data_IF_799385194708
#
_entry.id   IF_799385194708
#
_cell.length_a   1.000
_cell.length_b   1.000
_cell.length_c   1.000
_cell.angle_alpha   90.00
_cell.angle_beta   90.00
_cell.angle_gamma   90.00
#
_symmetry.space_group_name_H-M   'P 1'
#
loop_
_entity.id
_entity.type
_entity.pdbx_description
1 polymer ?
#
# COMPACT_ATOMS: atom_id res chain seq x y z
N UNK A 1 -14.35 -59.65 -9.94
CA UNK A 1 -14.56 -58.87 -11.23
C UNK A 1 -13.96 -57.91 -10.90
N UNK A 2 -12.89 -57.28 -12.04
CA UNK A 2 -11.96 -56.23 -12.11
C UNK A 2 -12.21 -55.44 -13.03
N UNK A 3 -12.12 -54.26 -12.95
CA UNK A 3 -11.80 -53.45 -14.25
C UNK A 3 -11.15 -52.06 -14.10
N UNK A 4 -9.94 -51.91 -14.84
CA UNK A 4 -9.08 -51.13 -15.00
C UNK A 4 -9.20 -50.13 -16.03
N UNK A 5 -9.20 -49.06 -15.58
CA UNK A 5 -8.88 -47.64 -16.22
C UNK A 5 -7.23 -47.38 -16.24
N UNK A 6 -7.12 -46.91 -17.78
CA UNK A 6 -5.89 -46.47 -17.97
C UNK A 6 -5.41 -45.56 -18.42
N UNK A 7 -4.26 -44.90 -18.55
CA UNK A 7 -4.09 -43.97 -19.03
C UNK A 7 -3.70 -42.28 -19.11
N UNK A 8 -3.26 -41.16 -18.47
CA UNK A 8 -2.22 -41.15 -19.47
C UNK A 8 -0.79 -40.07 -18.33
N UNK A 9 -0.10 -40.42 -18.32
CA UNK A 9 1.07 -39.87 -17.93
C UNK A 9 1.65 -38.56 -18.97
N UNK A 10 0.97 -37.67 -19.18
CA UNK A 10 2.17 -36.68 -19.43
C UNK A 10 3.37 -35.97 -19.40
N UNK A 11 4.64 -36.68 -20.23
CA UNK A 11 5.70 -35.58 -19.54
C UNK A 11 5.78 -34.72 -20.34
N UNK A 12 5.61 -33.81 -20.09
CA UNK A 12 6.53 -32.14 -20.39
C UNK A 12 7.58 -31.96 -19.99
N UNK A 13 8.47 -32.07 -20.87
CA UNK A 13 9.45 -31.82 -21.46
C UNK A 13 10.09 -29.99 -21.41
N UNK A 14 11.05 -29.01 -20.51
CA UNK A 14 10.73 -27.70 -21.17
C UNK A 14 11.55 -27.85 -22.27
N UNK A 15 11.03 -27.08 -22.85
CA UNK A 15 12.06 -26.74 -24.36
C UNK A 15 12.84 -25.02 -23.68
N UNK A 16 13.88 -25.07 -23.74
CA UNK A 16 14.90 -24.46 -23.99
C UNK A 16 14.76 -23.23 -25.57
N UNK A 17 14.42 -22.55 -25.74
CA UNK A 17 14.39 -21.72 -26.84
C UNK A 17 15.90 -20.42 -26.80
N UNK A 18 17.01 -21.10 -26.66
CA UNK A 18 18.01 -19.64 -26.60
C UNK A 18 17.90 -19.02 -28.14
N UNK A 19 17.45 -17.75 -27.67
CA UNK A 19 17.73 -16.67 -29.07
C UNK A 19 18.73 -15.64 -28.54
N UNK A 20 20.01 -16.10 -29.43
CA UNK A 20 21.22 -15.74 -29.04
C UNK A 20 21.12 -13.86 -29.83
N UNK A 21 21.71 -13.02 -29.07
CA UNK A 21 21.53 -11.88 -30.17
C UNK A 21 21.27 -10.47 -29.06
N UNK A 22 22.34 -9.34 -28.87
CA UNK A 22 22.44 -8.41 -28.08
C UNK A 22 21.46 -8.03 -27.27
N UNK A 23 22.15 -8.17 -26.01
CA UNK A 23 20.98 -7.75 -24.69
C UNK A 23 20.59 -6.57 -24.46
N UNK A 24 19.78 -6.71 -24.34
CA UNK A 24 18.27 -6.32 -23.20
C UNK A 24 17.54 -7.08 -23.16
N UNK A 25 17.35 -8.24 -21.70
CA UNK A 25 16.52 -9.33 -22.11
C UNK A 25 15.38 -8.81 -20.98
N UNK A 26 14.39 -8.32 -21.64
CA UNK A 26 12.93 -8.40 -20.97
C UNK A 26 12.21 -9.48 -21.12
N UNK A 27 12.54 -9.95 -19.54
CA UNK A 27 11.57 -11.05 -19.14
C UNK A 27 10.08 -10.34 -18.97
N UNK A 28 9.25 -10.22 -19.88
CA UNK A 28 7.67 -10.09 -20.02
C UNK A 28 7.15 -11.91 -20.11
N UNK A 29 6.69 -11.71 -18.18
CA UNK A 29 5.68 -12.47 -18.05
C UNK A 29 4.05 -12.21 -18.42
N UNK A 30 3.70 -12.80 -18.83
CA UNK A 30 2.16 -12.44 -19.73
C UNK A 30 1.72 -14.02 -19.03
N UNK A 31 1.10 -13.72 -17.74
CA UNK A 31 0.02 -14.67 -17.16
C UNK A 31 -1.33 -14.25 -17.95
N UNK A 32 -1.66 -14.74 -18.93
CA UNK A 32 -2.84 -14.83 -19.30
C UNK A 32 -3.70 -15.57 -18.15
N UNK A 33 -4.86 -15.02 -17.11
CA UNK A 33 -6.04 -15.77 -16.64
C UNK A 33 -7.16 -15.96 -17.62
N UNK A 34 -7.51 -16.74 -18.01
CA UNK A 34 -8.68 -17.13 -18.82
C UNK A 34 -9.50 -16.74 -17.79
N UNK A 35 -10.80 -16.82 -18.07
CA UNK A 35 -11.63 -16.25 -17.32
C UNK A 35 -12.51 -17.57 -17.34
N UNK A 36 -12.17 -18.37 -15.80
CA UNK A 36 -13.11 -19.06 -15.28
C UNK A 36 -14.47 -18.29 -14.60
N UNK A 37 -15.51 -18.44 -15.20
CA UNK A 37 -16.79 -17.82 -15.11
C UNK A 37 -16.78 -18.55 -13.51
N UNK A 38 -16.11 -18.03 -11.91
CA UNK A 38 -16.96 -18.25 -10.66
C UNK A 38 -18.17 -17.66 -10.85
N UNK A 39 -19.16 -18.88 -10.55
CA UNK A 39 -20.75 -18.17 -10.21
C UNK A 39 -20.59 -18.07 -9.24
N UNK A 40 -21.14 -16.59 -8.59
CA UNK A 40 -21.55 -15.92 -7.57
C UNK A 40 -22.63 -16.78 -6.92
N UNK A 41 -21.45 -17.90 -5.80
CA UNK A 41 -22.60 -18.53 -4.84
C UNK A 41 -22.09 -17.85 -3.90
N UNK A 42 -23.18 -16.74 -2.66
CA UNK A 42 -22.65 -16.35 -1.34
C UNK A 42 -22.85 -17.64 -0.57
N UNK A 43 -22.02 -18.36 -0.69
CA UNK A 43 -21.90 -19.78 0.82
C UNK A 43 -20.33 -19.35 1.24
N UNK A 44 -20.19 -19.52 2.38
CA UNK A 44 -19.06 -19.39 3.54
C UNK A 44 -17.95 -20.31 3.61
N UNK A 45 -16.82 -19.96 3.32
CA UNK A 45 -15.58 -20.42 2.87
C UNK A 45 -15.36 -22.01 4.04
N UNK A 46 -15.63 -23.18 2.84
CA UNK A 46 -15.79 -24.20 3.37
C UNK A 46 -14.58 -25.13 4.09
N UNK A 47 -13.51 -24.68 3.01
CA UNK A 47 -11.92 -25.64 3.37
C UNK A 47 -10.98 -24.54 3.29
N UNK A 48 -10.21 -23.96 4.68
CA UNK A 48 -9.28 -23.28 4.98
C UNK A 48 -7.99 -23.80 5.22
N UNK A 49 -6.70 -23.91 4.53
CA UNK A 49 -5.47 -23.48 5.08
C UNK A 49 -4.99 -22.27 5.79
N UNK A 50 -5.36 -23.38 7.47
CA UNK A 50 -4.87 -22.39 8.73
C UNK A 50 -4.14 -21.48 8.56
N UNK A 51 -3.42 -20.80 8.05
CA UNK A 51 -1.97 -19.75 8.21
C UNK A 51 -2.12 -18.93 7.22
N UNK A 52 -1.54 -17.82 7.43
CA UNK A 52 -0.54 -16.62 5.90
C UNK A 52 0.26 -17.60 6.02
N UNK A 53 0.82 -17.94 4.65
CA UNK A 53 2.42 -18.14 4.43
C UNK A 53 2.99 -16.73 4.09
N UNK A 54 3.64 -16.69 5.33
CA UNK A 54 4.80 -15.45 5.83
C UNK A 54 5.72 -16.14 5.30
N UNK A 55 6.63 -15.58 3.83
CA UNK A 55 7.75 -16.10 3.53
C UNK A 55 8.91 -14.85 3.75
N UNK A 56 9.73 -14.85 4.43
CA UNK A 56 10.89 -13.76 5.01
C UNK A 56 12.02 -14.47 4.03
N UNK A 57 12.63 -14.00 2.71
CA UNK A 57 13.50 -14.40 2.48
C UNK A 57 14.38 -12.76 2.29
N UNK A 58 15.69 -13.28 2.51
CA UNK A 58 17.23 -12.44 2.32
C UNK A 58 17.46 -12.56 0.94
N UNK A 59 17.02 -11.18 0.51
CA UNK A 59 17.62 -10.59 -0.78
C UNK A 59 18.45 -9.68 -1.03
N UNK A 60 19.85 -9.97 -2.24
CA UNK A 60 20.40 -8.87 -2.83
C UNK A 60 19.87 -8.70 -3.46
N UNK A 61 19.69 -7.32 -3.86
CA UNK A 61 18.74 -6.93 -4.74
C UNK A 61 20.21 -5.11 -4.86
N UNK A 62 20.35 -4.91 -6.00
CA UNK A 62 21.69 -3.92 -6.55
C UNK A 62 22.50 -3.83 -5.51
N UNK A 63 22.95 -4.99 -4.97
CA UNK A 63 23.68 -5.05 -3.98
C UNK A 63 23.75 -4.41 -2.56
N UNK A 64 22.62 -4.27 -2.11
CA UNK A 64 21.66 -4.26 -0.91
C UNK A 64 21.17 -5.47 -0.38
N UNK A 65 21.53 -5.37 1.13
CA UNK A 65 20.80 -6.94 2.11
C UNK A 65 19.42 -6.23 2.09
N UNK A 66 18.48 -7.21 1.37
CA UNK A 66 17.25 -6.81 2.09
C UNK A 66 16.26 -7.74 2.28
N UNK A 67 15.40 -7.86 3.08
CA UNK A 67 14.19 -8.82 4.10
C UNK A 67 13.22 -8.26 3.06
N UNK A 68 13.01 -9.30 1.80
CA UNK A 68 11.78 -9.08 1.73
C UNK A 68 10.65 -10.41 2.39
N UNK A 69 9.33 -9.61 2.82
CA UNK A 69 8.47 -10.16 3.02
C UNK A 69 7.37 -10.35 2.03
N UNK A 70 6.61 -12.02 1.42
CA UNK A 70 5.85 -12.01 0.83
C UNK A 70 4.38 -12.63 2.16
N UNK A 71 3.30 -11.92 2.08
CA UNK A 71 2.31 -12.56 2.85
C UNK A 71 1.39 -12.86 1.84
N UNK A 72 1.45 -14.39 1.84
CA UNK A 72 0.02 -15.16 0.28
C UNK A 72 -0.61 -15.06 2.42
N UNK A 73 -1.90 -15.00 2.02
CA UNK A 73 -2.96 -15.01 2.98
C UNK A 73 -4.50 -15.81 2.14
N UNK A 74 -4.76 -17.13 2.51
CA UNK A 74 -5.68 -17.73 2.37
C UNK A 74 -6.19 -18.10 3.98
N UNK A 75 -7.35 -16.95 3.64
CA UNK A 75 -8.78 -16.95 4.99
C UNK A 75 -8.53 -17.55 6.58
N UNK A 76 -8.10 -16.15 6.94
CA UNK A 76 -8.13 -16.23 8.63
C UNK A 76 -8.38 -14.82 8.80
N UNK A 77 -9.41 -14.29 9.56
CA UNK A 77 -10.64 -13.19 9.54
C UNK A 77 -9.43 -12.25 10.35
N UNK A 78 -8.98 -12.40 11.13
CA UNK A 78 -8.07 -11.67 12.18
C UNK A 78 -6.23 -11.46 12.20
N UNK A 79 -5.90 -11.81 11.29
CA UNK A 79 -4.29 -11.96 11.16
C UNK A 79 -3.70 -10.21 11.28
N UNK A 80 -3.20 -10.06 12.25
CA UNK A 80 -2.49 -8.94 13.24
C UNK A 80 -0.81 -9.45 12.05
N UNK A 81 -0.62 -8.43 11.63
CA UNK A 81 1.19 -9.28 11.30
C UNK A 81 1.96 -9.05 12.70
N UNK A 82 2.37 -9.94 12.97
CA UNK A 82 3.62 -10.15 14.29
C UNK A 82 4.24 -9.01 14.66
N UNK A 83 4.46 -8.26 15.80
CA UNK A 83 5.40 -7.48 15.85
C UNK A 83 6.92 -7.89 15.61
N UNK A 84 6.61 -8.82 15.87
CA UNK A 84 8.26 -9.82 15.28
C UNK A 84 8.83 -9.21 13.82
N UNK A 85 7.55 -9.61 13.33
CA UNK A 85 8.37 -10.15 11.95
C UNK A 85 8.30 -7.76 11.31
N UNK A 86 7.97 -7.26 12.38
CA UNK A 86 8.40 -5.66 11.83
C UNK A 86 9.99 -5.42 12.36
N UNK A 87 10.12 -6.22 13.74
CA UNK A 87 11.58 -6.25 13.97
C UNK A 87 12.45 -7.06 13.42
N UNK A 88 12.07 -8.07 12.81
CA UNK A 88 12.82 -8.86 11.98
C UNK A 88 13.82 -7.86 10.80
N UNK A 89 12.15 -7.36 10.22
CA UNK A 89 12.55 -6.28 8.74
C UNK A 89 13.17 -5.23 9.12
N UNK A 90 13.56 -4.44 10.62
CA UNK A 90 14.04 -3.10 10.70
C UNK A 90 15.97 -4.01 11.16
N UNK A 91 15.97 -5.16 11.17
CA UNK A 91 17.38 -5.67 11.48
C UNK A 91 18.15 -5.48 9.78
N UNK A 92 17.73 -5.03 8.74
CA UNK A 92 18.04 -4.73 7.43
C UNK A 92 17.34 -3.08 7.52
N UNK A 93 18.40 -2.53 6.78
CA UNK A 93 18.43 -0.98 6.37
C UNK A 93 17.58 -0.77 5.56
N UNK A 94 16.73 -1.56 4.80
CA UNK A 94 15.44 -1.64 3.86
C UNK A 94 14.88 -2.48 4.15
N UNK A 95 12.99 -2.19 4.12
CA UNK A 95 11.95 -3.12 4.24
C UNK A 95 11.16 -3.26 3.03
N UNK A 96 10.55 -4.14 2.61
CA UNK A 96 10.07 -4.25 1.61
C UNK A 96 9.02 -5.43 2.07
N UNK A 97 7.68 -4.57 1.82
CA UNK A 97 6.28 -5.36 2.26
C UNK A 97 5.34 -5.70 0.45
N UNK A 98 4.90 -6.88 0.18
CA UNK A 98 4.20 -7.22 -0.74
C UNK A 98 2.97 -7.96 -0.35
N UNK A 99 1.91 -7.23 -0.94
CA UNK A 99 0.69 -8.05 -0.63
C UNK A 99 -0.27 -7.99 -1.80
N UNK A 100 -0.97 -9.21 -1.73
CA UNK A 100 -1.81 -9.35 -2.68
C UNK A 100 -2.99 -9.75 -2.73
N UNK A 101 -4.05 -9.77 -2.83
CA UNK A 101 -5.57 -10.37 -2.57
C UNK A 101 -5.98 -10.92 -1.42
N UNK A 102 -5.16 -9.79 0.06
CA UNK A 102 -5.60 -10.16 0.70
C UNK A 102 -7.48 -9.92 0.48
N UNK A 103 -7.97 -10.60 2.35
CA UNK A 103 -9.08 -10.47 1.59
C UNK A 103 -9.31 -9.76 3.65
N UNK A 104 -8.60 -10.07 4.34
CA UNK A 104 -8.36 -8.85 5.45
C UNK A 104 -6.90 -8.53 6.11
N UNK A 105 -6.40 -7.56 6.20
CA UNK A 105 -4.96 -7.21 6.44
C UNK A 105 -4.90 -6.15 7.45
N UNK A 106 -4.80 -6.47 8.79
CA UNK A 106 -4.15 -5.53 10.02
C UNK A 106 -2.83 -5.29 10.03
N UNK A 107 -2.39 -4.31 9.55
CA UNK A 107 -1.29 -3.81 10.30
C UNK A 107 -0.91 -3.71 11.66
N UNK A 108 -0.25 -4.49 12.57
CA UNK A 108 0.14 -3.90 13.65
C UNK A 108 0.74 -2.48 14.05
N UNK A 109 0.61 -1.88 15.34
CA UNK A 109 1.52 -0.41 15.81
C UNK A 109 2.41 -1.15 16.06
N UNK A 110 3.49 -0.10 15.63
CA UNK A 110 4.88 -0.52 16.53
C UNK A 110 4.95 0.24 17.72
N UNK A 111 5.24 0.04 18.60
CA UNK A 111 5.44 0.58 19.95
C UNK A 111 6.45 1.45 19.76
N UNK A 112 8.09 0.87 19.34
CA UNK A 112 9.62 1.27 20.13
C UNK A 112 10.25 1.22 18.53
N UNK A 113 10.46 2.93 18.79
CA UNK A 113 11.46 2.88 17.68
C UNK A 113 13.08 2.66 18.08
N UNK A 114 13.58 1.61 16.72
CA UNK A 114 14.74 1.38 17.44
C UNK A 114 15.90 2.48 16.78
N UNK A 115 17.03 2.85 17.33
CA UNK A 115 17.46 4.18 17.46
C UNK A 115 18.39 4.06 15.74
N UNK A 116 18.26 2.94 15.19
CA UNK A 116 18.83 2.96 13.78
C UNK A 116 18.01 3.17 12.63
N UNK A 117 17.09 4.39 12.21
CA UNK A 117 16.19 4.90 11.42
C UNK A 117 16.47 3.58 10.07
N UNK A 118 15.32 3.26 9.39
CA UNK A 118 15.33 2.58 8.04
C UNK A 118 16.31 3.68 7.19
N UNK A 119 16.54 2.59 6.18
CA UNK A 119 17.13 3.68 5.23
C UNK A 119 15.85 3.48 3.98
N UNK A 120 15.40 2.61 3.83
CA UNK A 120 14.49 2.51 3.17
C UNK A 120 13.00 1.65 3.26
N UNK A 121 11.72 2.23 3.27
CA UNK A 121 10.33 1.54 3.24
C UNK A 121 9.52 1.56 1.89
N UNK A 122 9.98 0.05 1.02
CA UNK A 122 8.46 0.04 -0.02
C UNK A 122 7.85 -0.88 0.38
N UNK A 123 6.12 -1.07 0.16
CA UNK A 123 4.87 -1.33 0.27
C UNK A 123 4.24 -0.67 -0.75
N UNK A 124 3.83 -2.74 -1.08
CA UNK A 124 2.60 -2.71 -2.06
C UNK A 124 1.73 -3.20 -1.90
N UNK A 125 0.55 -3.11 -2.27
CA UNK A 125 -0.52 -3.85 -1.63
C UNK A 125 -1.28 -3.94 -2.90
N UNK A 126 -1.94 -4.96 -3.70
CA UNK A 126 -2.95 -5.15 -4.65
C UNK A 126 -4.09 -5.84 -3.89
N UNK A 127 -5.12 -5.24 -4.70
CA UNK A 127 -6.21 -5.86 -4.71
C UNK A 127 -6.72 -6.68 -3.48
N UNK A 128 -6.63 -5.67 -2.10
CA UNK A 128 -6.62 -5.94 -0.97
C UNK A 128 -7.40 -5.39 -0.12
N UNK A 129 -7.84 -5.67 1.15
CA UNK A 129 -8.57 -5.33 2.12
C UNK A 129 -7.83 -4.63 3.19
N UNK A 130 -7.44 -3.82 3.45
CA UNK A 130 -6.67 -3.58 4.87
C UNK A 130 -7.44 -2.27 5.70
N UNK A 131 -7.52 -3.10 7.04
CA UNK A 131 -8.39 -2.13 7.88
C UNK A 131 -7.87 -1.00 8.41
N UNK A 132 -6.48 -0.82 8.13
CA UNK A 132 -5.74 0.35 8.47
C UNK A 132 -4.01 0.64 8.06
N UNK A 133 -4.00 1.64 8.04
CA UNK A 133 -2.56 2.01 8.35
C UNK A 133 -1.96 2.73 9.69
N UNK A 134 -1.50 2.08 11.00
CA UNK A 134 -1.67 2.61 12.22
C UNK A 134 -0.29 3.69 12.21
N UNK A 135 -0.63 4.56 13.25
CA UNK A 135 0.72 5.46 13.25
C UNK A 135 1.95 4.57 13.32
N UNK A 136 3.10 5.27 12.56
CA UNK A 136 4.19 5.11 13.00
C UNK A 136 4.95 3.50 12.14
N UNK A 137 3.47 3.32 11.43
CA UNK A 137 4.39 1.93 10.09
C UNK A 137 5.14 1.77 9.43
N UNK A 138 4.70 3.20 8.89
CA UNK A 138 6.00 3.61 7.57
C UNK A 138 6.33 4.53 8.10
N UNK A 139 6.66 5.42 9.51
CA UNK A 139 6.98 6.37 9.51
C UNK A 139 8.77 6.31 9.61
N UNK A 140 9.61 7.38 9.67
CA UNK A 140 11.17 6.88 10.42
C UNK A 140 12.36 6.68 9.45
N UNK A 141 12.09 7.04 8.01
CA UNK A 141 12.75 6.27 6.90
C UNK A 141 13.16 7.63 6.20
N UNK A 142 14.01 7.19 5.75
CA UNK A 142 15.33 8.44 4.48
C UNK A 142 14.19 8.11 3.01
N UNK A 143 13.65 7.13 2.99
CA UNK A 143 13.05 7.22 1.61
C UNK A 143 11.90 5.98 2.09
N UNK A 144 10.55 6.05 1.78
CA UNK A 144 9.64 5.65 1.35
C UNK A 144 8.77 5.59 0.09
N UNK A 145 8.74 4.37 -0.14
CA UNK A 145 7.79 4.26 -1.45
C UNK A 145 6.32 3.22 -1.11
N UNK A 146 5.04 3.97 -1.28
CA UNK A 146 3.64 3.28 -1.03
C UNK A 146 2.85 2.73 -1.99
N UNK A 147 2.39 1.82 -2.62
CA UNK A 147 1.72 1.96 -3.67
C UNK A 147 0.99 0.87 -3.12
N UNK A 148 -0.79 1.01 -3.35
CA UNK A 148 -1.95 0.95 -3.14
C UNK A 148 -2.69 1.20 -4.58
N UNK A 149 -3.43 -0.57 -4.73
CA UNK A 149 -3.93 -0.79 -5.96
C UNK A 149 -5.20 -1.77 -5.91
N UNK A 150 -6.28 -0.93 -6.02
CA UNK A 150 -7.67 -1.79 -6.46
C UNK A 150 -7.85 -2.45 -5.04
N UNK A 151 -7.31 -1.61 -4.22
CA UNK A 151 -7.37 -1.89 -2.30
C UNK A 151 -8.66 -1.26 -1.54
N UNK A 152 -8.89 -1.47 -0.69
CA UNK A 152 -10.05 -0.86 0.24
C UNK A 152 -9.28 -1.11 1.33
N UNK A 153 -9.06 0.53 1.63
CA UNK A 153 -8.50 0.72 2.85
C UNK A 153 -9.54 1.07 4.23
N UNK A 154 -10.06 0.87 5.57
CA UNK A 154 -10.77 1.37 6.19
C UNK A 154 -10.52 2.88 6.83
N UNK A 155 -9.00 2.60 7.72
CA UNK A 155 -8.66 3.62 8.24
C UNK A 155 -7.27 4.14 7.64
N UNK A 156 -6.64 5.07 7.35
CA UNK A 156 -5.33 6.09 7.40
C UNK A 156 -5.50 6.25 8.68
N UNK A 157 -4.27 5.96 10.07
CA UNK A 157 -4.55 6.71 11.08
C UNK A 157 -3.83 7.99 11.05
N UNK A 158 -4.16 8.47 12.18
CA UNK A 158 -3.69 10.19 12.40
C UNK A 158 -2.01 9.84 12.95
N UNK A 159 -1.08 10.26 11.95
CA UNK A 159 0.46 10.34 11.40
C UNK A 159 0.80 8.77 11.23
N UNK A 160 0.43 8.37 10.36
CA UNK A 160 0.52 7.08 9.59
C UNK A 160 1.48 7.70 8.60
N UNK A 161 1.56 8.71 8.04
CA UNK A 161 2.85 9.10 7.61
C UNK A 161 3.55 10.52 8.01
N UNK A 162 4.44 10.07 8.76
CA UNK A 162 4.88 10.78 10.03
C UNK A 162 6.11 10.71 10.46
N UNK A 163 7.23 11.97 11.28
CA UNK A 163 8.08 11.38 11.85
C UNK A 163 9.26 11.67 10.74
N UNK A 164 9.50 12.23 10.27
CA UNK A 164 10.66 12.09 8.61
C UNK A 164 11.27 12.76 8.65
N UNK A 165 13.00 13.07 8.60
CA UNK A 165 13.48 13.63 8.10
C UNK A 165 13.19 15.06 7.56
N UNK A 166 13.41 16.00 7.19
CA UNK A 166 13.04 17.06 6.40
C UNK A 166 14.05 16.72 5.07
N UNK A 167 14.79 16.08 4.98
CA UNK A 167 15.43 15.71 3.69
C UNK A 167 14.61 14.02 2.68
N UNK A 168 13.97 13.32 3.80
CA UNK A 168 13.53 12.43 3.42
C UNK A 168 12.64 12.23 1.98
N UNK A 169 12.87 11.50 1.06
CA UNK A 169 12.04 11.24 0.27
C UNK A 169 10.66 10.00 0.00
N UNK A 170 9.50 10.64 0.05
CA UNK A 170 8.28 9.97 0.52
C UNK A 170 7.63 10.45 -0.72
N UNK A 171 6.97 9.03 -1.33
CA UNK A 171 6.17 8.58 -2.30
C UNK A 171 4.71 7.99 -2.51
N UNK A 172 3.71 8.12 -2.16
CA UNK A 172 2.44 7.39 -2.09
C UNK A 172 1.73 7.35 -3.52
N UNK A 173 1.72 6.28 -3.95
CA UNK A 173 0.59 6.15 -4.67
C UNK A 173 -0.60 5.17 -4.49
N UNK A 174 -1.85 5.73 -4.90
CA UNK A 174 -3.34 5.22 -4.29
C UNK A 174 -4.08 5.39 -5.62
N UNK A 175 -4.25 3.93 -6.51
CA UNK A 175 -4.96 3.66 -8.01
C UNK A 175 -6.01 2.91 -7.28
N UNK A 176 -7.18 3.45 -7.63
CA UNK A 176 -8.28 2.75 -7.43
C UNK A 176 -8.59 2.42 -6.57
N UNK A 177 -7.97 3.02 -5.26
CA UNK A 177 -7.96 2.57 -3.72
C UNK A 177 -9.08 3.22 -3.07
N UNK A 178 -10.11 2.45 -2.64
CA UNK A 178 -11.57 3.18 -1.44
C UNK A 178 -11.48 3.33 -0.23
N UNK A 179 -11.07 4.59 0.38
CA UNK A 179 -10.54 4.46 1.64
C UNK A 179 -12.18 5.06 2.29
N UNK A 180 -12.13 4.61 3.44
CA UNK A 180 -13.33 4.78 4.14
C UNK A 180 -13.10 6.40 5.17
N UNK A 181 -11.59 6.33 5.59
CA UNK A 181 -11.54 7.33 6.70
C UNK A 181 -9.86 7.81 6.68
N UNK A 182 -9.71 8.74 6.01
CA UNK A 182 -8.27 9.85 6.31
C UNK A 182 -8.47 10.46 7.65
N UNK A 183 -8.03 10.00 8.56
CA UNK A 183 -8.17 10.66 9.68
C UNK A 183 -7.33 11.79 10.13
N UNK A 184 -7.32 12.91 10.75
CA UNK A 184 -6.60 13.79 11.21
C UNK A 184 -5.27 14.24 11.22
N UNK A 185 -4.48 14.77 10.35
CA UNK A 185 -2.82 14.48 10.04
C UNK A 185 -2.54 13.08 9.78
N UNK A 186 -3.03 12.42 9.03
CA UNK A 186 -2.85 10.73 8.67
C UNK A 186 -1.42 11.03 7.62
N UNK A 187 -1.02 12.39 6.70
CA UNK A 187 -0.40 12.62 6.16
C UNK A 187 0.43 13.71 6.72
N UNK A 188 1.39 13.62 7.19
CA UNK A 188 2.55 14.68 7.78
C UNK A 188 3.74 14.67 6.98
N UNK A 189 3.98 15.47 6.25
CA UNK A 189 5.49 14.96 4.86
C UNK A 189 6.28 16.29 5.11
N UNK A 190 7.81 15.50 4.92
CA UNK A 190 8.39 16.48 4.30
C UNK A 190 8.38 17.39 3.12
N UNK A 191 9.33 18.23 2.59
CA UNK A 191 9.11 19.19 1.43
C UNK A 191 8.81 18.77 0.54
N UNK A 192 9.93 17.12 0.21
CA UNK A 192 10.09 16.88 -0.61
C UNK A 192 9.18 15.20 -1.16
N UNK A 193 7.89 15.50 -0.35
CA UNK A 193 7.16 14.46 -0.56
C UNK A 193 6.38 14.42 -1.57
N UNK A 194 5.78 13.56 -2.38
CA UNK A 194 4.65 13.56 -3.62
C UNK A 194 4.05 12.26 -3.00
N UNK A 195 2.72 13.09 -3.07
CA UNK A 195 1.56 11.84 -2.82
C UNK A 195 0.50 12.40 -4.12
N UNK A 196 -0.07 10.87 -4.63
CA UNK A 196 -1.06 10.58 -5.80
C UNK A 196 -2.26 9.82 -5.70
N UNK A 197 -3.34 10.12 -5.97
CA UNK A 197 -4.61 9.13 -5.56
C UNK A 197 -5.34 9.36 -7.39
N UNK A 198 -5.39 8.19 -7.39
CA UNK A 198 -5.89 8.13 -9.13
C UNK A 198 -7.45 6.87 -9.04
N UNK A 199 -8.34 7.85 -9.56
CA UNK A 199 -9.46 6.83 -9.32
C UNK A 199 -9.79 6.74 -7.88
N UNK A 200 -11.12 5.65 -7.48
CA UNK A 200 -10.93 5.37 -6.37
C UNK A 200 -12.11 6.59 -5.56
N UNK A 201 -12.19 6.38 -4.34
CA UNK A 201 -12.81 7.33 -3.08
C UNK A 201 -12.29 7.24 -2.02
N UNK A 202 -12.91 8.25 -1.16
CA UNK A 202 -11.94 8.52 0.06
C UNK A 202 -13.79 8.99 0.72
N UNK A 203 -14.55 8.51 1.74
CA UNK A 203 -15.51 8.53 2.27
C UNK A 203 -15.57 9.43 3.23
N UNK A 204 -14.93 9.90 4.43
CA UNK A 204 -14.21 10.95 4.90
C UNK A 204 -13.21 11.72 5.08
N UNK A 205 -12.21 12.74 4.73
CA UNK A 205 -11.59 13.51 5.02
C UNK A 205 -11.48 14.48 6.34
N UNK A 206 -10.84 14.30 6.78
CA UNK A 206 -10.59 14.51 8.49
C UNK A 206 -9.85 15.92 8.21
N UNK A 207 -10.38 16.60 8.80
CA UNK A 207 -9.64 18.16 8.97
C UNK A 207 -7.63 17.97 8.79
N UNK A 208 -7.34 18.81 8.37
CA UNK A 208 -6.17 18.56 8.67
C UNK A 208 -5.01 17.24 8.10
N UNK A 209 -6.25 16.38 7.39
CA UNK A 209 -5.53 15.06 6.95
C UNK A 209 -4.89 14.94 5.99
N UNK A 210 -4.25 15.83 5.56
CA UNK A 210 -3.26 16.13 4.15
C UNK A 210 -2.41 17.81 5.03
N UNK A 211 -0.93 17.55 5.19
CA UNK A 211 -0.01 18.84 5.58
C UNK A 211 1.33 18.19 4.92
N UNK A 212 1.86 19.00 4.51
CA UNK A 212 3.52 19.02 3.62
C UNK A 212 3.36 19.14 2.32
N UNK A 213 4.59 18.35 1.97
CA UNK A 213 4.57 17.82 0.86
C UNK A 213 5.53 18.68 -0.38
N UNK A 214 5.69 18.57 -1.81
CA UNK A 214 5.70 18.82 -2.67
C UNK A 214 4.78 19.00 -3.65
N UNK A 215 3.88 18.09 -3.72
CA UNK A 215 3.34 17.73 -4.40
C UNK A 215 2.11 16.88 -3.79
N UNK A 216 0.41 17.06 -4.13
CA UNK A 216 -0.66 16.47 -4.38
C UNK A 216 -1.19 16.05 -5.75
N UNK A 217 -1.77 15.09 -5.98
CA UNK A 217 -2.33 15.21 -7.20
C UNK A 217 -3.57 14.39 -6.89
N UNK A 218 -4.77 14.20 -7.10
CA UNK A 218 -5.92 14.06 -7.08
C UNK A 218 -6.45 14.08 -8.70
N UNK A 219 -6.66 12.97 -8.90
CA UNK A 219 -7.59 12.52 -10.91
C UNK A 219 -8.57 11.55 -10.23
N UNK A 220 -9.74 11.97 -10.68
CA UNK A 220 -10.82 11.33 -11.01
C UNK A 220 -11.19 10.27 -9.76
N UNK A 221 -11.16 11.42 -8.69
CA UNK A 221 -11.35 10.58 -6.88
C UNK A 221 -12.41 11.39 -6.60
N UNK A 222 -13.45 9.96 -6.12
CA UNK A 222 -14.76 10.35 -5.46
C UNK A 222 -14.18 10.66 -4.06
N UNK A 223 -14.86 11.70 -3.27
CA UNK A 223 -14.78 12.53 -2.20
C UNK A 223 -15.81 12.34 -1.30
N UNK A 224 -16.64 11.63 -0.53
CA UNK A 224 -17.56 11.46 0.28
C UNK A 224 -18.14 12.97 1.06
N UNK A 225 -17.16 13.21 2.04
CA UNK A 225 -17.55 14.67 2.95
C UNK A 225 -16.18 14.92 3.14
N UNK A 226 -15.51 16.49 2.81
CA UNK A 226 -14.19 16.91 3.15
C UNK A 226 -14.51 17.92 4.02
N UNK A 227 -13.85 17.74 5.34
CA UNK A 227 -13.88 18.37 6.47
C UNK A 227 -13.26 19.93 6.23
N UNK A 228 -13.43 21.08 7.04
CA UNK A 228 -12.45 22.14 7.23
C UNK A 228 -10.94 22.07 7.40
N UNK A 229 -10.15 22.64 6.48
CA UNK A 229 -8.79 22.60 6.57
C UNK A 229 -8.47 20.54 6.63
N UNK A 230 -9.22 20.17 5.49
CA UNK A 230 -8.61 18.87 5.47
C UNK A 230 -7.49 18.53 4.47
N UNK A 231 -6.92 19.78 3.89
CA UNK A 231 -5.94 19.41 2.80
C UNK A 231 -5.51 21.06 3.18
N UNK A 232 -4.14 20.83 3.99
CA UNK A 232 -3.55 22.05 3.89
C UNK A 232 -2.43 21.89 2.57
N UNK A 233 -2.69 23.26 1.53
CA UNK A 233 -1.88 22.92 0.62
C UNK A 233 -0.72 24.81 0.36
N UNK A 234 -0.67 24.64 2.05
CA UNK A 234 0.52 25.91 2.15
C UNK A 234 1.90 25.04 2.26
N UNK A 235 2.51 25.52 1.42
CA UNK A 235 4.16 24.91 1.16
C UNK A 235 4.03 23.49 -0.37
N UNK A 236 2.85 23.21 -0.32
CA UNK A 236 2.57 22.40 -1.67
C UNK A 236 3.14 23.69 -2.96
N UNK A 237 4.30 22.65 -3.51
CA UNK A 237 5.23 23.26 -5.14
C UNK A 237 3.52 22.72 -6.20
N UNK A 238 2.78 21.85 -6.13
CA UNK A 238 1.68 21.61 -6.69
C UNK A 238 0.88 20.62 -6.19
N UNK A 239 -1.03 21.26 -6.32
CA UNK A 239 -1.25 20.83 -5.87
C UNK A 239 -2.69 20.84 -7.66
N UNK A 240 -3.14 19.47 -7.71
CA UNK A 240 -4.06 19.32 -8.37
C UNK A 240 -5.04 18.74 -8.49
N UNK A 241 -6.58 19.10 -8.19
CA UNK A 241 -7.66 17.95 -8.36
C UNK A 241 -8.58 17.62 -9.88
N UNK A 242 -8.33 17.19 -10.39
CA UNK A 242 -8.85 17.07 -11.83
C UNK A 242 -9.72 15.76 -12.03
N UNK A 243 -11.36 16.02 -12.78
CA UNK A 243 -12.36 14.79 -12.65
C UNK A 243 -12.55 14.46 -11.44
N UNK A 244 -12.53 15.35 -10.14
CA UNK A 244 -12.83 14.82 -8.70
C UNK A 244 -14.54 15.23 -8.33
N UNK A 245 -15.09 14.25 -7.79
CA UNK A 245 -16.42 14.58 -7.41
C UNK A 245 -16.32 14.80 -6.29
N UNK A 246 -17.07 15.60 -5.60
CA UNK A 246 -17.01 16.05 -3.83
C UNK A 246 -18.90 15.85 -3.78
N UNK A 247 -18.95 15.12 -2.30
CA UNK A 247 -20.15 15.25 -2.14
C UNK A 247 -20.82 16.27 -1.44
N UNK A 248 -19.63 16.45 -0.21
CA UNK A 248 -19.67 17.39 0.61
C UNK A 248 -18.54 17.85 1.01
N UNK A 249 -18.69 19.29 0.66
CA UNK A 249 -17.19 20.46 0.59
C UNK A 249 -17.70 21.61 2.18
N UNK A 250 -17.06 21.30 3.36
CA UNK A 250 -17.04 22.07 4.12
C UNK A 250 -16.28 23.36 4.14
N UNK A 251 -16.59 24.91 4.28
CA UNK A 251 -16.29 25.57 4.08
C UNK A 251 -14.99 26.12 4.72
N UNK A 252 -13.44 26.57 3.93
CA UNK A 252 -12.13 26.34 4.34
C UNK A 252 -11.59 24.74 4.54
N UNK A 253 -11.78 24.14 3.73
CA UNK A 253 -11.88 22.49 3.35
C UNK A 253 -10.14 22.55 2.97
N UNK A 254 -10.30 23.30 1.40
CA UNK A 254 -8.67 23.84 1.03
C UNK A 254 -8.50 24.93 1.88
N UNK A 255 -7.07 24.97 2.58
CA UNK A 255 -6.59 25.87 3.96
C UNK A 255 -5.24 26.53 3.14
N UNK A 256 -5.16 27.39 2.81
CA UNK A 256 -4.28 28.28 2.25
C UNK A 256 -3.81 29.71 2.96
N UNK A 257 -4.31 29.14 4.48
CA UNK A 257 -3.91 30.55 4.94
C UNK A 257 -2.44 30.14 5.76
N UNK A 258 -1.56 30.86 5.31
CA UNK A 258 -0.22 31.13 6.71
C UNK A 258 -1.37 31.45 8.02
N UNK A 259 -0.96 31.08 8.84
CA UNK A 259 -1.06 31.01 10.38
C UNK A 259 -0.92 32.60 10.66
N UNK A 260 -1.61 33.92 10.15
CA UNK A 260 -1.55 35.13 11.04
C UNK A 260 -1.05 34.66 12.33
N UNK A 261 0.27 35.02 12.87
CA UNK A 261 -0.08 35.21 14.30
C UNK A 261 -0.78 36.01 14.75
N UNK A 262 -1.98 35.84 15.00
CA UNK A 262 -3.05 36.88 15.75
C UNK A 262 -3.49 36.24 16.81
N UNK A 263 -2.84 35.37 17.87
CA UNK A 263 -3.88 35.56 19.28
C UNK A 263 -2.57 35.26 20.20
#
# INVERSE_FOLDING_TARGET
MTASILSGSSLYKPAMVAARGGGWLVVVVVVVVGSLAVMATDEPCTQMRRSCRLVTERKLIEGQNMTSLNISCYCNWDQVLPSSVWELSRRTHHMALYVENSKHLRLGTYLTPHNDPLSSITATFINSKVSGIPKGVLGGSKQVKVVMKGCELQVLESRAFSGYSTTADIRVSLINTEILTLKKVAFDLPASAVVSMEGGSVRAWEGFGYQGGSQLSLDKVKIGRLLSGAINILGLQSFSMTNCIIADLLEGALKNKARSQDQ
#
